data_IF_545519014744
#
_entry.id   IF_545519014744
#
_cell.length_a   1.000
_cell.length_b   1.000
_cell.length_c   1.000
_cell.angle_alpha   90.00
_cell.angle_beta   90.00
_cell.angle_gamma   90.00
#
_symmetry.space_group_name_H-M   'P 1'
#
loop_
_entity.id
_entity.type
_entity.pdbx_description
1 polymer ?
#
# COMPACT_ATOMS: atom_id res chain seq x y z
N UNK A 1 0.91 12.30 -3.10
CA UNK A 1 0.08 11.16 -2.65
C UNK A 1 -0.78 10.52 -3.70
N UNK A 2 -0.96 9.25 -3.52
CA UNK A 2 -2.27 8.85 -4.29
C UNK A 2 -2.32 7.17 -4.13
N UNK A 3 -3.63 6.81 -4.14
CA UNK A 3 -4.65 5.19 -4.08
C UNK A 3 -3.90 4.68 -5.31
N UNK A 4 -3.31 3.72 -5.21
CA UNK A 4 -2.12 3.11 -6.37
C UNK A 4 -2.43 1.61 -6.19
N UNK A 5 -3.04 0.79 -7.35
CA UNK A 5 -3.00 -0.53 -7.62
C UNK A 5 -3.60 -1.42 -6.40
N UNK A 6 -4.62 -0.93 -5.86
CA UNK A 6 -5.43 -1.46 -5.11
C UNK A 6 -5.77 -2.95 -5.44
N UNK A 7 -6.57 -3.06 -6.33
CA UNK A 7 -7.60 -3.93 -7.06
C UNK A 7 -6.72 -4.82 -8.57
N UNK A 8 -6.12 -3.74 -9.40
CA UNK A 8 -5.48 -4.19 -10.30
C UNK A 8 -4.17 -3.40 -10.72
N UNK A 9 -3.58 -3.91 -11.50
CA UNK A 9 -1.87 -2.90 -11.28
C UNK A 9 -2.58 -2.28 -12.85
N UNK A 10 -2.82 -0.73 -12.26
CA UNK A 10 -3.01 0.00 -13.30
C UNK A 10 -1.90 0.95 -13.67
N UNK A 11 -0.60 0.53 -12.95
CA UNK A 11 0.55 1.72 -13.18
C UNK A 11 0.51 2.81 -11.67
N UNK A 12 -0.53 2.84 -10.91
CA UNK A 12 -0.32 3.66 -9.82
C UNK A 12 0.86 3.54 -8.83
N UNK A 13 1.76 3.01 -9.07
CA UNK A 13 3.16 3.18 -7.71
C UNK A 13 4.38 3.39 -8.97
N UNK A 14 4.16 3.38 -10.11
CA UNK A 14 4.56 4.15 -11.97
C UNK A 14 4.92 5.59 -11.70
N UNK A 15 3.47 5.82 -11.50
CA UNK A 15 3.12 7.13 -11.70
C UNK A 15 3.31 8.18 -10.31
N UNK A 16 3.33 7.37 -9.32
CA UNK A 16 4.02 8.03 -8.11
C UNK A 16 5.31 8.46 -7.97
N UNK A 17 6.06 7.29 -8.62
CA UNK A 17 7.52 7.40 -8.56
C UNK A 17 7.64 8.48 -9.64
N UNK A 18 7.03 8.77 -10.76
CA UNK A 18 7.48 9.78 -11.57
C UNK A 18 7.23 11.28 -11.63
N UNK A 19 5.80 11.47 -10.82
CA UNK A 19 5.64 12.77 -10.19
C UNK A 19 6.02 12.69 -9.12
N UNK A 20 7.20 12.32 -8.27
CA UNK A 20 7.67 12.73 -7.08
C UNK A 20 6.87 12.55 -5.51
N UNK A 21 6.02 11.71 -5.64
CA UNK A 21 4.76 11.31 -4.39
C UNK A 21 5.55 10.88 -3.64
N UNK A 22 5.14 11.94 -2.14
CA UNK A 22 5.42 11.28 -0.94
C UNK A 22 5.03 10.10 -0.38
N UNK A 23 4.15 9.46 -0.95
CA UNK A 23 3.38 8.09 -0.82
C UNK A 23 2.44 7.61 -1.70
N UNK A 24 2.64 5.95 -1.89
CA UNK A 24 1.63 5.37 -2.80
C UNK A 24 0.94 4.65 -2.05
N UNK A 25 -0.40 4.17 -1.48
CA UNK A 25 -1.55 3.63 -0.65
C UNK A 25 -1.67 2.58 -1.74
N UNK A 26 -2.24 1.50 -0.44
CA UNK A 26 -2.96 -0.33 -0.77
C UNK A 26 -1.51 -1.06 -1.73
N UNK A 27 -1.30 -0.42 -2.27
CA UNK A 27 -0.39 -1.69 -3.44
C UNK A 27 -0.56 -3.16 -3.74
N UNK A 28 -1.93 -3.73 -3.55
CA UNK A 28 -1.78 -5.16 -3.20
C UNK A 28 -1.30 -5.63 -4.54
N UNK A 29 -1.59 -5.01 -5.71
CA UNK A 29 -1.87 -5.43 -7.08
C UNK A 29 -0.52 -4.23 -7.63
N UNK A 30 0.55 -3.83 -6.83
CA UNK A 30 1.78 -3.11 -7.77
C UNK A 30 2.39 -3.84 -8.57
N UNK A 31 3.05 -3.53 -9.49
CA UNK A 31 3.94 -4.43 -10.04
C UNK A 31 5.32 -4.56 -9.48
N UNK A 32 6.02 -5.17 -10.19
CA UNK A 32 7.97 -5.35 -9.80
C UNK A 32 8.34 -3.85 -10.22
N UNK A 33 8.14 -3.44 -11.52
CA UNK A 33 9.09 -2.10 -12.35
C UNK A 33 8.22 -0.75 -11.06
N UNK A 34 6.87 -0.49 -10.76
CA UNK A 34 6.56 0.53 -9.87
C UNK A 34 6.93 0.25 -8.68
N UNK A 35 7.20 -1.35 -8.08
CA UNK A 35 7.67 -1.48 -6.71
C UNK A 35 9.57 -0.87 -6.89
N UNK A 36 9.77 -1.00 -7.93
CA UNK A 36 11.55 -0.77 -8.15
C UNK A 36 11.33 0.71 -8.61
N UNK A 37 10.63 1.73 -8.91
CA UNK A 37 10.27 2.77 -9.23
C UNK A 37 10.10 3.72 -7.96
N UNK A 38 9.26 3.16 -7.37
CA UNK A 38 9.32 3.78 -5.36
C UNK A 38 10.06 4.04 -4.98
N UNK A 39 11.18 2.74 -4.90
CA UNK A 39 12.35 2.63 -4.19
C UNK A 39 13.27 3.29 -4.75
N UNK A 40 13.55 3.48 -6.04
CA UNK A 40 14.65 5.17 -6.55
C UNK A 40 14.02 5.82 -6.39
N UNK A 41 12.53 6.59 -6.21
CA UNK A 41 11.76 7.84 -6.27
C UNK A 41 11.90 7.95 -4.52
N UNK A 42 11.86 7.41 -3.67
CA UNK A 42 12.06 7.58 -2.12
C UNK A 42 10.65 7.43 -2.05
N UNK A 43 9.77 6.90 -2.76
CA UNK A 43 7.95 6.75 -2.37
C UNK A 43 7.91 6.03 -1.35
N UNK A 44 6.74 6.54 0.05
CA UNK A 44 6.61 5.68 0.86
C UNK A 44 5.67 4.81 0.64
N UNK A 45 5.51 3.15 0.71
CA UNK A 45 4.55 2.61 0.62
C UNK A 45 3.41 2.39 2.06
N UNK A 46 2.72 2.51 1.95
CA UNK A 46 0.99 2.81 2.90
C UNK A 46 0.87 1.48 2.63
N UNK A 47 0.41 0.86 3.49
CA UNK A 47 -0.26 -0.48 3.57
C UNK A 47 -1.40 -0.31 4.40
N UNK A 48 -2.50 -1.03 3.31
CA UNK A 48 -3.38 -0.60 4.34
C UNK A 48 -4.16 -2.19 4.51
N UNK A 49 -4.22 -3.09 5.71
CA UNK A 49 -4.26 -4.57 5.69
C UNK A 49 -5.86 -4.51 6.14
N UNK A 50 -6.29 -3.57 7.03
CA UNK A 50 -7.57 -3.15 7.26
C UNK A 50 -8.74 -3.32 6.08
N UNK A 51 -8.64 -3.08 4.71
CA UNK A 51 -8.87 -2.44 3.84
C UNK A 51 -9.29 -4.13 3.24
N UNK A 52 -7.97 -4.48 3.05
CA UNK A 52 -7.93 -6.04 2.36
C UNK A 52 -8.66 -7.12 3.48
N UNK A 53 -8.52 -6.85 4.29
CA UNK A 53 -9.43 -8.09 5.46
C UNK A 53 -10.99 -7.80 5.74
N UNK A 54 -11.49 -5.98 5.47
CA UNK A 54 -12.58 -5.81 5.31
C UNK A 54 -13.39 -6.30 4.38
N UNK A 55 -12.71 -6.01 2.60
CA UNK A 55 -12.80 -6.52 1.69
C UNK A 55 -13.12 -8.01 1.70
N UNK A 56 -12.22 -8.76 1.86
CA UNK A 56 -12.60 -10.46 2.14
C UNK A 56 -11.51 -10.56 0.41
N UNK A 57 -10.27 -9.40 0.24
CA UNK A 57 -9.89 -10.34 -0.89
C UNK A 57 -9.00 -11.10 -0.99
N UNK A 58 -8.50 -11.94 -0.06
CA UNK A 58 -7.71 -12.99 -0.06
C UNK A 58 -6.14 -12.84 -0.19
N UNK A 59 -5.62 -11.70 0.06
CA UNK A 59 -3.84 -10.86 -0.43
C UNK A 59 -4.16 -9.99 0.15
N UNK A 60 -2.76 -9.65 0.84
CA UNK A 60 -2.21 -8.41 1.32
C UNK A 60 -1.38 -8.17 0.56
N UNK A 61 -0.68 -6.66 0.75
CA UNK A 61 0.18 -5.87 0.11
C UNK A 61 1.53 -6.59 0.93
N UNK A 62 2.67 -7.05 -0.33
CA UNK A 62 3.97 -7.48 0.23
C UNK A 62 4.95 -6.54 1.31
N UNK A 63 4.53 -6.69 2.02
CA UNK A 63 5.62 -5.41 2.79
C UNK A 63 7.34 -6.02 2.75
N UNK A 64 6.93 -7.17 2.74
CA UNK A 64 8.66 -8.36 2.89
C UNK A 64 9.56 -7.71 1.76
N UNK A 65 8.68 -8.04 0.80
CA UNK A 65 9.48 -7.81 -0.88
C UNK A 65 9.50 -5.92 -0.36
N UNK A 66 8.80 -4.96 -0.22
CA UNK A 66 8.49 -3.79 -0.45
C UNK A 66 10.35 -3.67 0.08
N UNK A 67 10.27 -3.92 1.70
CA UNK A 67 11.36 -3.53 2.51
C UNK A 67 12.68 -4.61 2.20
N UNK A 68 12.54 -5.63 1.06
CA UNK A 68 13.89 -6.30 0.76
C UNK A 68 14.40 -5.31 -0.59
N UNK A 69 13.20 -4.35 -1.13
CA UNK A 69 13.96 -3.39 -2.42
C UNK A 69 14.01 -1.93 -1.39
N UNK A 70 14.69 -2.20 -0.13
CA UNK A 70 14.76 -0.53 0.38
C UNK A 70 13.68 0.48 0.40
N UNK A 71 12.01 0.23 0.00
CA UNK A 71 11.18 0.78 0.46
C UNK A 71 10.35 0.94 1.99
N UNK A 72 10.41 2.51 2.27
CA UNK A 72 9.94 2.74 3.45
C UNK A 72 8.73 2.52 3.45
N UNK A 73 7.86 1.17 4.65
CA UNK A 73 6.66 0.84 4.61
C UNK A 73 6.08 1.68 5.88
N UNK A 74 5.10 2.49 5.89
CA UNK A 74 3.78 2.67 6.81
C UNK A 74 2.70 1.99 6.75
N UNK A 75 1.90 1.92 7.88
CA UNK A 75 0.09 1.20 8.06
C UNK A 75 -0.24 2.26 8.35
N UNK A 76 -1.56 2.05 7.79
CA UNK A 76 -2.83 3.12 8.22
C UNK A 76 -4.13 2.51 8.33
N UNK A 77 -5.18 2.88 9.12
CA UNK A 77 -6.08 2.61 9.12
C UNK A 77 -7.08 2.32 7.92
N UNK A 78 -6.91 3.26 7.21
CA UNK A 78 -7.90 3.78 6.08
C UNK A 78 -9.04 4.13 6.49
N UNK A 79 -8.78 4.61 7.73
CA UNK A 79 -10.50 4.81 8.35
C UNK A 79 -11.75 5.49 7.11
N UNK A 80 -12.46 5.02 6.87
CA UNK A 80 -13.69 4.99 5.64
C UNK A 80 -14.87 4.03 5.64
N UNK A 81 -15.93 4.59 5.46
CA UNK A 81 -17.58 3.76 5.72
C UNK A 81 -17.54 2.63 4.59
N UNK A 82 -16.59 3.11 3.59
CA UNK A 82 -16.76 1.85 2.30
C UNK A 82 -15.99 0.59 2.87
N UNK A 83 -14.70 0.42 2.84
CA UNK A 83 -13.52 -0.12 2.75
C UNK A 83 -13.03 -0.57 4.22
N UNK A 84 -13.05 0.30 4.85
CA UNK A 84 -12.69 -0.27 6.78
C UNK A 84 -13.28 0.60 7.56
N UNK A 85 -14.51 0.43 7.44
CA UNK A 85 -15.14 0.74 8.93
C UNK A 85 -14.51 0.51 10.26
N UNK A 86 -12.58 1.28 10.82
CA UNK A 86 -12.44 1.09 11.97
C UNK A 86 -11.21 2.24 11.89
N UNK A 87 -11.33 2.98 13.24
CA UNK A 87 -10.96 3.97 13.81
C UNK A 87 -9.30 3.45 14.73
N UNK A 88 -9.72 1.65 14.98
CA UNK A 88 -8.33 1.04 15.67
C UNK A 88 -7.26 0.95 15.07
N UNK A 89 -6.19 1.97 15.36
CA UNK A 89 -4.88 1.77 14.39
C UNK A 89 -4.01 0.49 15.29
N UNK A 90 -4.52 0.08 16.30
CA UNK A 90 -3.37 -0.92 16.59
C UNK A 90 -4.49 -2.60 16.50
N UNK A 91 -5.51 -2.31 16.15
CA UNK A 91 -6.26 -3.60 15.04
C UNK A 91 -5.65 -3.92 13.65
N UNK A 92 -5.12 -2.29 12.91
CA UNK A 92 -4.31 -2.71 11.86
C UNK A 92 -2.82 -3.25 12.19
N UNK A 93 -1.98 -2.82 12.96
CA UNK A 93 -0.94 -3.29 12.90
C UNK A 93 -1.30 -4.69 13.31
N UNK A 94 -1.95 -5.15 14.43
CA UNK A 94 -2.21 -6.90 14.64
C UNK A 94 -2.47 -7.38 13.56
N UNK A 95 -3.57 -6.73 12.20
CA UNK A 95 -3.38 -7.38 10.73
C UNK A 95 -2.10 -7.19 9.69
N UNK A 96 -1.29 -6.84 10.13
CA UNK A 96 -0.01 -6.25 9.33
C UNK A 96 1.29 -7.34 9.96
N UNK A 97 0.95 -8.25 10.67
CA UNK A 97 1.66 -9.45 11.48
C UNK A 97 1.22 -10.64 10.70
#
# INVERSE_FOLDING_TARGET
KIHADEIVPLQGAELAAEMGAVSADHLLAASEDGLNAMSQARVTAVLLPGTSFYLMLGKYADAGKMMAKGIRVALASDYNPGSCPTENLQAIMTLAC
#
